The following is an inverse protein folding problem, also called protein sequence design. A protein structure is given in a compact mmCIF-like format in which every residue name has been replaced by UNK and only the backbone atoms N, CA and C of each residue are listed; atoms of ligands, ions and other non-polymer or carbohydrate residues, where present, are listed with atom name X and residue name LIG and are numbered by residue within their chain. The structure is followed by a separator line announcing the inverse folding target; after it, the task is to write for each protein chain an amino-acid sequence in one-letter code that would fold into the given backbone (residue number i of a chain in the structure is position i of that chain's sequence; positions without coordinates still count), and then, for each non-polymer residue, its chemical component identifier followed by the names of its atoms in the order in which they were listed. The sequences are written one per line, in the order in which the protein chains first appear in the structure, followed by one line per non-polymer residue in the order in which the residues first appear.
data_IF_408732279720
#
_entry.id   IF_408732279720
#
_cell.length_a   1.000
_cell.length_b   1.000
_cell.length_c   1.000
_cell.angle_alpha   90.00
_cell.angle_beta   90.00
_cell.angle_gamma   90.00
#
_symmetry.space_group_name_H-M   'P 1'
#
loop_
_entity.id
_entity.type
_entity.pdbx_description
1 polymer ?
#
# COMPACT_ATOMS: atom_id res chain seq x y z
N UNK A 1 -5.65 0.24 -55.52
CA UNK A 1 -6.46 0.96 -55.05
C UNK A 1 -6.84 -0.10 -53.65
N UNK A 2 -7.47 -1.39 -53.81
CA UNK A 2 -8.28 -2.28 -52.78
C UNK A 2 -7.02 -2.43 -51.72
N UNK A 3 -5.96 -2.69 -51.94
CA UNK A 3 -5.05 -3.28 -50.89
C UNK A 3 -4.68 -1.86 -50.01
N UNK A 4 -4.85 -0.51 -50.32
CA UNK A 4 -4.90 0.62 -49.82
C UNK A 4 -5.98 0.87 -48.99
N UNK A 5 -7.21 0.64 -49.28
CA UNK A 5 -8.27 0.72 -48.27
C UNK A 5 -8.36 -0.46 -47.16
N UNK A 6 -7.58 -1.36 -47.34
CA UNK A 6 -8.02 -2.48 -46.57
C UNK A 6 -6.60 -1.72 -45.67
N UNK A 7 -5.59 -1.78 -45.73
CA UNK A 7 -4.51 -0.90 -44.64
C UNK A 7 -4.92 0.07 -43.75
N UNK A 8 -5.60 1.32 -44.14
CA UNK A 8 -6.22 2.07 -43.60
C UNK A 8 -7.52 1.80 -42.90
N UNK A 9 -7.96 0.87 -43.44
CA UNK A 9 -9.73 0.15 -42.51
C UNK A 9 -8.70 -0.16 -40.92
N UNK A 10 -7.82 -0.99 -41.90
CA UNK A 10 -6.96 -1.65 -40.52
C UNK A 10 -6.51 -1.00 -39.55
N UNK A 11 -5.67 0.55 -39.78
CA UNK A 11 -4.72 1.01 -39.34
C UNK A 11 -6.25 1.86 -38.17
N UNK A 12 -7.03 2.11 -38.98
CA UNK A 12 -8.38 3.12 -38.15
C UNK A 12 -8.87 1.84 -37.18
N UNK A 13 -9.31 0.85 -37.23
CA UNK A 13 -9.54 -0.35 -36.60
C UNK A 13 -8.97 -0.48 -34.86
N UNK A 14 -7.22 -0.68 -35.59
CA UNK A 14 -6.41 -0.52 -34.84
C UNK A 14 -6.60 0.97 -33.41
N UNK A 15 -6.75 1.63 -33.98
CA UNK A 15 -6.61 3.42 -33.28
C UNK A 15 -7.78 3.39 -32.21
N UNK A 16 -9.14 3.08 -32.77
CA UNK A 16 -10.53 2.59 -31.92
C UNK A 16 -10.01 2.01 -30.43
N UNK A 17 -9.32 0.53 -30.99
CA UNK A 17 -9.30 -0.46 -29.74
C UNK A 17 -8.36 0.36 -28.49
N UNK A 18 -7.60 0.87 -29.34
CA UNK A 18 -6.61 1.58 -28.31
C UNK A 18 -7.55 2.34 -27.02
N UNK A 19 -8.09 3.50 -27.58
CA UNK A 19 -9.02 4.33 -26.90
C UNK A 19 -10.04 3.83 -25.87
N UNK A 20 -10.99 2.63 -26.01
CA UNK A 20 -11.11 1.78 -25.32
C UNK A 20 -10.90 1.03 -24.50
N UNK A 21 -9.78 1.10 -24.54
CA UNK A 21 -9.32 0.86 -23.09
C UNK A 21 -8.80 2.01 -22.24
N UNK A 22 -9.12 2.94 -21.80
CA UNK A 22 -9.44 4.00 -20.76
C UNK A 22 -10.20 2.66 -19.45
N UNK A 23 -8.77 2.65 -18.95
CA UNK A 23 -8.73 2.30 -17.62
C UNK A 23 -10.21 2.53 -16.70
N UNK A 24 -10.93 1.78 -16.52
CA UNK A 24 -11.71 1.53 -16.02
C UNK A 24 -11.48 1.46 -13.97
N UNK A 25 -10.37 2.21 -13.52
CA UNK A 25 -10.18 2.98 -12.25
C UNK A 25 -11.20 2.50 -11.64
N UNK A 26 -11.67 1.44 -10.61
CA UNK A 26 -12.67 1.58 -9.94
C UNK A 26 -12.51 2.47 -9.13
N UNK A 27 -13.52 3.64 -9.29
CA UNK A 27 -13.25 4.69 -7.74
C UNK A 27 -13.95 3.98 -6.69
N UNK A 28 -13.34 4.92 -5.57
CA UNK A 28 -13.06 4.26 -4.08
C UNK A 28 -14.59 4.39 -3.76
N UNK A 29 -15.04 3.58 -3.01
CA UNK A 29 -16.26 4.14 -2.65
C UNK A 29 -16.44 5.08 -2.20
N UNK A 30 -17.88 5.66 -1.57
CA UNK A 30 -18.07 6.48 -0.92
C UNK A 30 -17.96 6.90 0.09
N UNK A 31 -18.17 8.29 1.22
CA UNK A 31 -17.49 8.06 2.78
C UNK A 31 -18.62 7.72 3.60
N UNK A 32 -20.01 7.41 2.91
CA UNK A 32 -21.08 7.19 3.63
C UNK A 32 -20.60 5.07 3.45
N UNK A 33 -20.37 4.71 2.06
CA UNK A 33 -20.57 3.33 2.29
C UNK A 33 -18.93 3.33 3.13
N UNK A 34 -17.73 3.75 3.03
CA UNK A 34 -16.89 3.16 4.08
C UNK A 34 -17.47 3.19 5.66
N UNK A 35 -18.05 4.23 5.52
CA UNK A 35 -18.81 4.28 7.17
C UNK A 35 -19.20 3.26 7.57
N UNK A 36 -20.33 2.87 6.64
CA UNK A 36 -21.25 2.01 7.13
C UNK A 36 -20.49 0.40 7.07
N UNK A 37 -19.20 0.52 6.42
CA UNK A 37 -18.80 -0.87 6.44
C UNK A 37 -17.98 -0.80 7.85
N UNK A 38 -16.95 0.24 8.75
CA UNK A 38 -16.60 0.29 9.46
C UNK A 38 -17.58 -0.11 10.89
N UNK A 39 -18.65 0.74 10.96
CA UNK A 39 -19.75 0.50 11.70
C UNK A 39 -19.85 -0.68 11.87
N UNK A 40 -19.87 -1.89 10.78
CA UNK A 40 -20.41 -3.13 10.74
C UNK A 40 -19.06 -4.08 11.06
N UNK A 41 -17.96 -3.82 10.67
CA UNK A 41 -16.58 -4.64 11.39
C UNK A 41 -16.50 -4.18 12.55
N UNK A 42 -16.54 -2.99 13.59
CA UNK A 42 -16.80 -3.17 14.99
C UNK A 42 -17.90 -3.68 15.33
N UNK A 43 -18.78 -3.24 15.13
CA UNK A 43 -20.27 -4.31 15.40
C UNK A 43 -20.35 -5.58 15.43
N UNK A 44 -19.14 -6.43 14.64
CA UNK A 44 -19.34 -7.58 14.46
C UNK A 44 -17.86 -8.11 15.49
N UNK A 45 -16.94 -7.38 15.67
CA UNK A 45 -15.56 -7.99 16.18
C UNK A 45 -15.35 -6.91 17.82
N UNK A 46 -15.24 -7.55 18.58
CA UNK A 46 -15.42 -6.70 19.83
C UNK A 46 -13.52 -6.71 20.44
N UNK A 47 -12.67 -7.20 19.33
CA UNK A 47 -11.58 -6.46 19.57
C UNK A 47 -10.87 -5.65 18.75
N UNK A 48 -11.48 -4.62 18.24
CA UNK A 48 -11.28 -3.32 17.91
C UNK A 48 -11.96 -2.68 18.29
N UNK A 49 -11.61 -1.06 19.02
CA UNK A 49 -12.39 0.25 19.32
C UNK A 49 -12.16 1.09 18.30
N UNK A 50 -11.72 1.18 17.07
CA UNK A 50 -11.74 2.43 16.28
C UNK A 50 -11.03 1.84 15.15
N UNK A 51 -11.47 2.69 13.56
CA UNK A 51 -10.88 2.38 12.46
C UNK A 51 -10.43 3.95 11.69
N UNK A 52 -9.54 4.05 10.97
CA UNK A 52 -9.68 5.07 10.51
C UNK A 52 -9.01 4.68 8.57
N UNK A 53 -9.71 4.78 8.05
CA UNK A 53 -9.31 4.65 6.54
C UNK A 53 -8.79 5.95 5.52
N UNK A 54 -7.70 5.89 5.29
CA UNK A 54 -7.08 7.22 4.30
C UNK A 54 -7.19 6.14 2.73
N UNK A 55 -7.96 7.19 1.78
CA UNK A 55 -7.79 7.08 0.38
C UNK A 55 -7.17 8.34 -0.44
N UNK A 56 -6.73 7.50 -1.26
CA UNK A 56 -5.84 8.39 -2.40
C UNK A 56 -5.96 7.95 -3.41
N UNK A 57 -6.56 9.04 -4.57
CA UNK A 57 -7.13 9.15 -5.55
C UNK A 57 -6.72 10.02 -6.48
N UNK A 58 -6.36 9.77 -8.15
CA UNK A 58 -6.06 11.46 -8.78
C UNK A 58 -6.31 12.75 -8.44
N UNK A 59 -7.83 12.58 -7.81
CA UNK A 59 -9.04 14.56 -7.38
C UNK A 59 -8.31 14.41 -5.73
N UNK A 60 -7.01 13.54 -5.13
CA UNK A 60 -7.21 14.26 -3.96
C UNK A 60 -7.31 12.69 -3.55
N UNK A 61 -7.02 13.42 -1.82
CA UNK A 61 -7.12 12.40 -0.62
C UNK A 61 -8.24 12.69 0.34
N UNK A 62 -9.08 11.38 0.76
CA UNK A 62 -10.10 11.90 2.16
C UNK A 62 -9.35 10.75 3.14
N UNK A 63 -10.26 11.00 4.42
CA UNK A 63 -10.20 10.52 5.27
C UNK A 63 -11.56 9.66 5.86
N UNK A 64 -12.08 8.65 6.69
CA UNK A 64 -12.76 8.19 6.80
C UNK A 64 -12.46 7.45 8.00
N UNK A 65 -13.25 8.05 9.43
CA UNK A 65 -12.56 7.10 10.51
C UNK A 65 -14.28 7.07 11.37
N UNK A 66 -13.91 5.80 12.50
CA UNK A 66 -15.22 5.51 13.39
C UNK A 66 -14.86 4.51 14.35
N UNK A 67 -14.91 4.84 15.32
CA UNK A 67 -15.10 4.51 16.63
C UNK A 67 -14.12 5.51 17.37
N UNK A 68 -13.39 4.87 18.49
CA UNK A 68 -12.22 5.38 19.56
C UNK A 68 -10.98 4.96 19.51
N UNK A 69 -10.13 6.26 20.20
CA UNK A 69 -8.57 5.26 20.07
C UNK A 69 -8.39 4.58 21.11
N UNK A 70 -9.08 4.98 22.46
CA UNK A 70 -9.17 4.31 23.70
C UNK A 70 -10.95 3.61 24.19
N UNK A 71 -10.71 2.66 24.92
CA UNK A 71 -11.67 2.53 25.57
C UNK A 71 -11.89 3.84 26.60
N UNK A 72 -11.44 4.40 27.12
CA UNK A 72 -11.45 5.30 28.30
C UNK A 72 -11.21 7.13 27.58
N UNK A 73 -10.53 6.87 26.48
CA UNK A 73 -10.84 8.36 25.64
C UNK A 73 -11.37 8.21 24.50
N UNK A 74 -12.60 9.56 24.43
CA UNK A 74 -13.30 9.90 24.18
C UNK A 74 -13.22 10.25 22.91
N UNK A 75 -11.76 11.16 22.22
CA UNK A 75 -11.57 11.52 21.38
C UNK A 75 -11.85 10.92 19.86
N UNK A 76 -12.38 11.95 18.57
CA UNK A 76 -12.40 11.42 18.04
C UNK A 76 -11.15 11.08 17.24
N UNK A 77 -11.67 9.76 16.36
CA UNK A 77 -10.35 9.29 15.47
C UNK A 77 -10.58 10.12 14.28
N UNK A 78 -9.21 10.59 13.82
CA UNK A 78 -9.05 11.82 12.08
C UNK A 78 -7.33 10.89 11.88
N UNK A 79 -7.24 11.88 10.64
CA UNK A 79 -6.01 11.54 10.24
C UNK A 79 -4.41 11.73 10.70
N UNK A 80 -4.93 12.33 12.10
CA UNK A 80 -3.53 12.82 12.14
C UNK A 80 -3.47 11.96 13.68
N UNK A 81 -4.34 10.32 13.83
CA UNK A 81 -4.52 9.54 15.17
C UNK A 81 -3.20 8.58 14.65
N UNK A 82 -2.58 8.08 16.02
CA UNK A 82 -1.51 7.40 15.73
C UNK A 82 -1.83 6.05 15.84
N UNK A 83 -1.05 5.13 15.57
CA UNK A 83 -1.54 3.94 15.62
C UNK A 83 -0.30 2.87 15.69
N UNK A 84 -0.08 2.22 16.21
CA UNK A 84 0.99 0.54 15.85
C UNK A 84 0.68 0.06 14.59
N UNK A 85 1.63 0.12 13.25
CA UNK A 85 1.76 -0.48 12.16
C UNK A 85 1.79 -1.99 11.89
N UNK A 86 2.74 -2.37 13.00
CA UNK A 86 3.42 -3.87 13.50
C UNK A 86 3.99 -4.06 12.04
N UNK A 87 3.79 -5.29 11.07
CA UNK A 87 5.06 -5.47 10.20
C UNK A 87 4.73 -4.55 9.00
N UNK A 88 4.09 -3.58 9.33
CA UNK A 88 4.25 -2.51 8.01
C UNK A 88 4.77 -1.87 7.67
N UNK A 89 5.96 -1.85 9.31
CA UNK A 89 7.29 -1.35 9.26
C UNK A 89 8.48 -1.25 8.20
N UNK A 90 8.49 -3.26 8.16
CA UNK A 90 9.37 -3.78 7.18
C UNK A 90 9.24 -3.25 5.85
N UNK A 91 8.15 -2.67 5.38
CA UNK A 91 8.03 -1.78 4.05
C UNK A 91 9.47 -0.66 4.34
N UNK A 92 9.24 0.22 4.92
CA UNK A 92 10.52 1.11 5.70
C UNK A 92 11.60 1.22 5.95
N UNK A 93 12.08 -0.11 6.87
CA UNK A 93 12.42 -0.65 6.98
C UNK A 93 13.77 -1.16 5.77
N UNK A 94 12.78 -1.73 4.86
CA UNK A 94 13.18 -2.63 3.45
C UNK A 94 13.29 -1.35 2.19
N UNK A 95 12.83 0.15 2.35
CA UNK A 95 12.93 1.09 1.52
C UNK A 95 14.30 1.74 2.02
N UNK A 96 14.96 1.68 3.15
CA UNK A 96 15.91 2.39 3.90
C UNK A 96 17.37 1.05 3.14
N UNK A 97 16.73 -0.02 3.17
CA UNK A 97 17.75 -0.69 2.95
C UNK A 97 18.50 -0.91 1.73
N UNK A 98 17.41 -0.74 0.43
CA UNK A 98 17.41 -0.52 -0.75
C UNK A 98 18.08 1.08 -1.18
N UNK A 99 17.63 1.94 -1.12
CA UNK A 99 18.59 3.27 -1.05
C UNK A 99 19.88 3.15 -0.60
N UNK A 100 20.28 2.42 1.07
CA UNK A 100 21.38 2.09 0.65
C UNK A 100 22.19 1.15 0.14
N UNK A 101 21.62 0.08 -0.60
CA UNK A 101 22.18 -0.14 -1.80
C UNK A 101 22.03 0.50 -2.83
N UNK A 102 21.49 1.19 -3.38
CA UNK A 102 21.27 2.00 -4.69
C UNK A 102 22.72 2.76 -4.29
N UNK A 103 23.26 3.42 -3.35
CA UNK A 103 24.15 4.46 -3.13
C UNK A 103 25.78 3.25 -2.67
N UNK A 104 25.56 2.17 -2.82
CA UNK A 104 26.69 1.58 -2.56
C UNK A 104 27.08 1.44 -0.85
N UNK A 105 26.13 2.08 -0.03
CA UNK A 105 26.94 1.44 1.28
C UNK A 105 26.93 0.50 1.76
N UNK A 106 25.98 -0.77 1.38
CA UNK A 106 25.77 -2.32 1.51
C UNK A 106 25.67 -2.83 -0.01
N UNK A 107 26.21 -4.01 -0.22
CA UNK A 107 25.52 -4.77 -1.00
C UNK A 107 24.42 -6.55 -0.34
N UNK A 108 23.16 -6.10 -0.91
CA UNK A 108 22.49 -7.28 -0.50
C UNK A 108 22.45 -8.72 -0.42
N UNK A 109 23.72 -8.88 -0.95
CA UNK A 109 24.69 -9.55 -1.02
C UNK A 109 25.48 -10.34 0.32
N UNK A 110 26.07 -8.87 0.85
CA UNK A 110 27.15 -9.04 2.09
C UNK A 110 26.53 -9.79 3.20
N UNK A 111 27.68 -10.64 3.34
CA UNK A 111 27.38 -11.49 4.62
C UNK A 111 27.08 -10.27 5.81
N UNK A 112 26.03 -10.79 6.65
CA UNK A 112 25.43 -9.95 7.87
C UNK A 112 27.11 -10.14 8.72
N UNK A 113 28.00 -10.68 9.00
CA UNK A 113 29.12 -10.48 9.77
C UNK A 113 29.93 -9.18 9.31
N UNK A 114 29.54 -8.46 8.05
CA UNK A 114 30.42 -7.66 8.17
C UNK A 114 29.91 -6.68 8.70
N UNK A 115 28.62 -6.32 8.80
CA UNK A 115 28.12 -5.38 9.88
C UNK A 115 27.94 -5.58 11.04
N UNK A 116 28.03 -6.49 11.43
CA UNK A 116 28.10 -6.68 12.80
C UNK A 116 29.37 -6.75 14.08
N UNK A 117 29.26 -6.16 15.38
CA UNK A 117 30.47 -5.92 15.98
C UNK A 117 31.20 -7.17 16.29
N UNK A 118 32.58 -6.82 16.22
CA UNK A 118 33.42 -8.16 16.29
C UNK A 118 33.62 -9.00 17.33
N UNK A 119 33.02 -8.93 18.45
CA UNK A 119 32.77 -9.27 19.71
C UNK A 119 31.58 -10.59 19.52
N UNK A 120 30.87 -10.19 18.36
CA UNK A 120 29.36 -11.60 17.83
C UNK A 120 30.45 -12.54 17.21
N UNK A 121 30.54 -13.25 18.02
CA UNK A 121 31.58 -14.70 17.35
C UNK A 121 30.90 -15.74 16.59
N UNK A 122 29.23 -15.74 16.76
CA UNK A 122 28.33 -16.93 15.93
C UNK A 122 27.05 -16.31 15.94
N UNK A 123 26.94 -16.34 14.22
CA UNK A 123 25.52 -15.93 13.45
C UNK A 123 24.57 -17.11 13.63
N UNK A 124 23.99 -16.86 14.01
CA UNK A 124 22.95 -17.97 13.59
C UNK A 124 22.37 -18.06 12.34
N UNK A 125 22.34 -19.46 11.84
CA UNK A 125 21.73 -19.55 10.42
C UNK A 125 19.86 -20.20 11.17
N UNK A 126 19.40 -19.17 10.57
CA UNK A 126 17.91 -19.99 10.59
C UNK A 126 17.61 -20.39 9.40
N UNK A 127 17.72 -21.80 9.29
CA UNK A 127 17.11 -22.66 8.08
C UNK A 127 15.16 -22.50 8.27
N UNK A 128 14.48 -21.94 6.97
CA UNK A 128 13.02 -21.93 7.04
C UNK A 128 13.21 -23.82 6.56
N UNK A 129 12.34 -24.30 7.63
CA UNK A 129 11.66 -25.48 7.00
C UNK A 129 11.03 -25.71 5.65
#
# INVERSE_FOLDING_TARGET
MQKILLSCLMVILCLACAVAAQDSASSAPSNDAIRKILVDRLGSRQDSIGIVVGIIEPAGRRVVAYGSGDRNDVRPLDGDSVFEIGSITKVFTSLILADMAHRGEVALTDPLAKYLPGSIRRIPIFTIP
#
